data_IF_006030347484
#
_entry.id   IF_006030347484
#
_cell.length_a   1.000
_cell.length_b   1.000
_cell.length_c   1.000
_cell.angle_alpha   90.00
_cell.angle_beta   90.00
_cell.angle_gamma   90.00
#
_symmetry.space_group_name_H-M   'P 1'
#
loop_
_entity.id
_entity.type
_entity.pdbx_description
1 polymer ?
#
# COMPACT_ATOMS: atom_id res chain seq x y z
N UNK A 1 -13.27 -26.55 -2.42
CA UNK A 1 -13.93 -26.05 -0.88
C UNK A 1 -13.96 -24.53 -2.05
N UNK A 2 -14.62 -23.51 -1.78
CA UNK A 2 -14.84 -21.97 -2.17
C UNK A 2 -13.84 -21.46 -1.74
N UNK A 3 -12.88 -20.89 -2.71
CA UNK A 3 -12.07 -19.92 -2.52
C UNK A 3 -12.31 -18.04 -2.22
N UNK A 4 -12.31 -18.07 -0.86
CA UNK A 4 -12.82 -16.63 -0.25
C UNK A 4 -11.63 -15.45 -0.19
N UNK A 5 -11.80 -14.55 -1.01
CA UNK A 5 -10.70 -13.41 -0.72
C UNK A 5 -11.45 -12.14 -0.44
N UNK A 6 -10.85 -11.54 0.00
CA UNK A 6 -10.65 -9.96 0.74
C UNK A 6 -9.56 -9.38 0.37
N UNK A 7 -9.73 -8.01 -0.52
CA UNK A 7 -8.57 -7.46 -1.04
C UNK A 7 -8.30 -5.86 -0.40
N UNK A 8 -7.56 -5.43 -0.67
CA UNK A 8 -7.59 -3.73 -0.69
C UNK A 8 -7.00 -3.07 -2.14
N UNK A 9 -8.17 -2.75 -3.02
CA UNK A 9 -8.02 -1.78 -4.00
C UNK A 9 -7.82 -0.64 -4.24
N UNK A 10 -6.28 0.15 -4.25
CA UNK A 10 -6.30 1.15 -4.15
C UNK A 10 -7.34 2.48 -5.07
N UNK A 11 -7.41 3.31 -4.27
CA UNK A 11 -8.30 4.22 -5.04
C UNK A 11 -7.32 5.88 -5.13
N UNK A 12 -6.86 6.01 -6.12
CA UNK A 12 -5.85 6.90 -6.50
C UNK A 12 -6.56 7.96 -6.87
N UNK A 13 -5.73 9.42 -6.65
CA UNK A 13 -6.62 10.73 -7.37
C UNK A 13 -5.43 11.01 -8.99
N UNK A 14 -5.60 11.90 -9.83
CA UNK A 14 -4.92 12.73 -10.68
C UNK A 14 -3.29 12.27 -10.82
N UNK A 15 -3.09 12.61 -9.56
CA UNK A 15 -1.03 12.47 -9.62
C UNK A 15 -0.79 11.29 -8.97
N UNK A 16 -1.61 10.40 -8.90
CA UNK A 16 -1.33 8.76 -8.50
C UNK A 16 -1.25 8.64 -7.06
N UNK A 17 -1.76 9.63 -6.02
CA UNK A 17 -1.49 9.32 -4.52
C UNK A 17 -2.56 8.78 -4.00
N UNK A 18 -2.07 7.62 -3.44
CA UNK A 18 -3.63 7.28 -2.64
C UNK A 18 -4.76 7.75 -1.58
N UNK A 19 -5.31 7.76 -2.23
CA UNK A 19 -6.38 8.71 -1.52
C UNK A 19 -7.10 7.56 -0.17
N UNK A 20 -8.03 6.48 -0.68
CA UNK A 20 -8.18 5.57 0.17
C UNK A 20 -8.13 4.02 -0.54
N UNK A 21 -8.52 2.97 0.41
CA UNK A 21 -8.80 1.55 -0.59
C UNK A 21 -10.14 1.01 -0.52
N UNK A 22 -10.84 0.83 -1.75
CA UNK A 22 -11.79 -0.27 -1.28
C UNK A 22 -11.36 -1.53 -0.86
N UNK A 23 -12.77 -2.23 0.07
CA UNK A 23 -13.01 -3.30 0.61
C UNK A 23 -13.08 -4.27 -0.19
N UNK A 24 -12.89 -5.10 -1.19
CA UNK A 24 -13.61 -6.31 -2.14
C UNK A 24 -13.70 -7.47 -1.55
N UNK A 25 -14.57 -7.98 -1.71
CA UNK A 25 -14.83 -9.78 -1.42
C UNK A 25 -15.10 -10.41 -2.23
N UNK A 26 -14.45 -11.67 -2.55
CA UNK A 26 -14.97 -12.21 -3.61
C UNK A 26 -15.27 -13.71 -2.97
N UNK A 27 -16.32 -14.49 -3.54
CA UNK A 27 -16.78 -15.68 -2.95
C UNK A 27 -18.06 -16.32 -4.56
N UNK A 28 -18.13 -17.68 -3.46
CA UNK A 28 -18.61 -18.17 -4.97
C UNK A 28 -20.21 -18.27 -4.81
N UNK A 29 -20.71 -17.37 -4.26
CA UNK A 29 -22.27 -17.04 -4.21
C UNK A 29 -22.69 -16.16 -5.65
N UNK A 30 -21.56 -15.38 -5.97
CA UNK A 30 -22.13 -15.06 -7.57
C UNK A 30 -22.65 -16.08 -8.17
N UNK A 31 -22.26 -17.58 -8.32
CA UNK A 31 -22.20 -18.19 -9.14
C UNK A 31 -24.26 -19.32 -9.19
N UNK A 32 -24.89 -19.09 -7.90
CA UNK A 32 -26.28 -19.32 -7.71
C UNK A 32 -27.16 -18.24 -7.47
N UNK A 33 -28.15 -18.34 -8.95
CA UNK A 33 -28.78 -16.91 -9.15
C UNK A 33 -29.85 -17.47 -8.09
N UNK A 34 -29.80 -17.33 -6.78
CA UNK A 34 -30.45 -16.87 -5.95
C UNK A 34 -30.45 -14.95 -5.51
N UNK A 35 -31.89 -15.12 -4.91
CA UNK A 35 -32.45 -13.35 -4.92
C UNK A 35 -31.40 -12.51 -4.39
N UNK A 36 -30.49 -11.95 -5.63
CA UNK A 36 -30.17 -10.87 -5.32
C UNK A 36 -29.56 -9.99 -4.04
N UNK A 37 -30.70 -9.66 -3.56
CA UNK A 37 -30.57 -9.00 -1.76
C UNK A 37 -29.72 -9.76 -0.97
N UNK A 38 -30.19 -11.23 -1.30
CA UNK A 38 -29.78 -12.03 0.38
C UNK A 38 -27.86 -12.81 0.21
N UNK A 39 -27.76 -12.63 -1.19
CA UNK A 39 -26.52 -12.51 -1.47
C UNK A 39 -25.32 -11.62 -1.22
N UNK A 40 -25.85 -10.53 -1.27
CA UNK A 40 -25.09 -9.16 -0.95
C UNK A 40 -25.12 -8.90 0.16
N UNK A 41 -26.04 -9.30 1.13
CA UNK A 41 -26.11 -9.23 2.81
C UNK A 41 -25.06 -9.77 2.71
N UNK A 42 -25.14 -11.08 2.84
CA UNK A 42 -24.32 -12.07 3.29
C UNK A 42 -22.40 -11.81 2.90
N UNK A 43 -22.77 -11.42 1.29
CA UNK A 43 -21.29 -11.12 0.82
C UNK A 43 -20.39 -9.80 1.98
N UNK A 44 -20.82 -8.76 2.07
CA UNK A 44 -21.05 -7.62 2.55
C UNK A 44 -20.74 -7.84 4.63
N UNK A 45 -21.68 -9.08 5.02
CA UNK A 45 -21.83 -9.28 6.79
C UNK A 45 -20.35 -9.92 6.72
N UNK A 46 -19.86 -10.86 5.67
CA UNK A 46 -18.93 -12.05 5.33
C UNK A 46 -17.70 -11.16 5.73
N UNK A 47 -17.34 -10.16 4.53
CA UNK A 47 -16.20 -8.66 4.61
C UNK A 47 -16.41 -8.16 5.95
N UNK A 48 -17.10 -7.67 6.52
CA UNK A 48 -16.86 -6.83 8.33
C UNK A 48 -16.50 -7.75 9.18
N UNK A 49 -17.10 -9.16 8.93
CA UNK A 49 -16.61 -10.57 10.32
C UNK A 49 -15.32 -10.52 9.35
N UNK A 50 -15.05 -11.25 8.63
CA UNK A 50 -13.91 -11.61 8.37
C UNK A 50 -12.56 -10.22 9.01
N UNK A 51 -12.95 -8.80 7.94
CA UNK A 51 -11.75 -7.74 8.36
C UNK A 51 -11.83 -7.29 10.18
N UNK A 52 -12.99 -7.50 10.99
CA UNK A 52 -12.95 -7.43 12.14
C UNK A 52 -12.22 -8.39 12.59
N UNK A 53 -12.41 -9.92 12.56
CA UNK A 53 -11.76 -10.95 12.82
C UNK A 53 -9.66 -10.34 12.46
N UNK A 54 -9.31 -9.78 11.78
CA UNK A 54 -7.95 -9.84 11.79
C UNK A 54 -7.32 -8.98 12.26
N UNK A 55 -7.99 -8.28 13.36
CA UNK A 55 -7.32 -7.05 14.22
C UNK A 55 -6.99 -6.02 13.15
N UNK A 56 -7.90 -5.53 12.46
CA UNK A 56 -7.80 -4.50 11.59
C UNK A 56 -7.66 -3.26 11.91
N UNK A 57 -7.63 -2.53 13.41
CA UNK A 57 -7.68 -1.09 13.99
C UNK A 57 -5.83 -0.83 13.65
N UNK A 58 -5.31 -1.60 13.20
CA UNK A 58 -3.80 -1.55 12.57
C UNK A 58 -3.65 -1.40 11.29
N UNK A 59 -4.40 -1.76 10.59
CA UNK A 59 -4.47 -1.98 9.16
C UNK A 59 -5.15 -0.70 8.29
N UNK A 60 -5.80 -0.18 9.05
CA UNK A 60 -6.72 1.19 8.71
C UNK A 60 -5.88 2.65 8.76
N UNK A 61 -4.69 2.21 10.09
CA UNK A 61 -4.25 3.75 10.03
C UNK A 61 -3.90 4.84 8.85
N UNK A 62 -4.74 5.62 9.34
CA UNK A 62 -4.15 7.08 8.13
C UNK A 62 -4.67 6.93 6.62
N UNK A 63 -5.41 6.21 6.38
CA UNK A 63 -6.26 6.07 5.49
C UNK A 63 -7.60 5.92 5.22
N UNK A 64 -8.31 6.29 4.24
CA UNK A 64 -9.91 6.40 3.82
C UNK A 64 -9.89 4.64 3.65
N UNK A 65 -11.19 3.85 4.03
CA UNK A 65 -11.44 2.83 3.63
C UNK A 65 -13.01 2.44 2.73
N UNK A 66 -13.10 2.04 2.57
CA UNK A 66 -14.84 2.15 1.54
C UNK A 66 -14.97 0.77 1.33
N UNK A 67 -16.30 1.00 2.14
CA UNK A 67 -16.66 -0.33 2.32
C UNK A 67 -18.28 -0.32 1.69
N UNK A 68 -18.51 -1.27 1.55
CA UNK A 68 -19.96 -1.52 0.98
C UNK A 68 -21.14 -2.03 2.20
N UNK A 69 -21.90 -1.32 2.38
CA UNK A 69 -23.15 -1.78 3.39
C UNK A 69 -24.40 -1.32 3.16
N UNK A 70 -24.68 -2.83 3.50
CA UNK A 70 -26.59 -3.16 2.99
C UNK A 70 -27.47 -2.33 3.59
N UNK A 71 -28.65 -2.34 3.69
CA UNK A 71 -29.89 -2.10 4.48
C UNK A 71 -29.58 -2.93 5.44
N UNK A 72 -29.51 -4.04 5.61
CA UNK A 72 -29.64 -4.89 7.04
C UNK A 72 -28.34 -4.24 7.84
N UNK A 73 -26.99 -4.12 7.34
CA UNK A 73 -26.02 -4.26 8.28
C UNK A 73 -26.10 -2.34 9.08
N UNK A 74 -26.39 -1.18 7.83
CA UNK A 74 -27.24 -0.19 8.01
C UNK A 74 -27.65 0.18 9.79
N UNK A 75 -29.10 -0.79 9.66
CA UNK A 75 -30.30 -0.60 10.39
C UNK A 75 -29.23 -1.84 12.14
N UNK A 76 -28.58 -2.71 11.85
CA UNK A 76 -27.51 -2.96 12.99
C UNK A 76 -26.52 -2.22 13.54
N UNK A 77 -26.75 -1.18 12.94
CA UNK A 77 -25.51 -0.34 13.44
C UNK A 77 -23.80 -0.72 12.94
N UNK A 78 -23.16 -1.31 12.03
CA UNK A 78 -21.97 -1.86 11.61
C UNK A 78 -21.44 -0.82 11.56
N UNK A 79 -21.40 0.44 10.81
CA UNK A 79 -20.62 1.05 10.70
C UNK A 79 -19.90 1.61 11.83
N UNK A 80 -20.43 1.86 12.62
CA UNK A 80 -19.79 2.42 14.31
C UNK A 80 -18.88 1.41 14.95
N UNK A 81 -18.40 0.37 14.43
CA UNK A 81 -17.78 -0.10 14.77
C UNK A 81 -16.04 -0.63 14.46
N UNK A 82 -16.19 0.95 13.34
CA UNK A 82 -14.71 1.78 12.80
C UNK A 82 -15.33 2.97 12.82
N UNK A 83 -13.99 3.17 13.17
CA UNK A 83 -13.35 4.91 13.24
C UNK A 83 -13.74 5.82 12.01
N UNK A 84 -15.22 6.65 12.41
CA UNK A 84 -15.18 7.56 11.25
C UNK A 84 -14.68 8.41 10.52
N UNK A 85 -13.29 8.07 11.34
CA UNK A 85 -12.05 9.43 10.06
C UNK A 85 -11.18 8.00 9.42
N UNK A 86 -11.61 6.86 9.30
CA UNK A 86 -10.63 5.76 8.57
C UNK A 86 -11.66 5.23 7.61
N UNK A 87 -12.87 5.17 7.81
CA UNK A 87 -14.23 4.53 7.02
C UNK A 87 -15.18 5.86 6.04
N UNK A 88 -15.11 4.97 4.66
CA UNK A 88 -16.09 5.71 4.09
C UNK A 88 -17.65 4.08 3.97
N UNK A 89 -18.49 5.10 4.11
CA UNK A 89 -19.83 4.24 4.08
C UNK A 89 -19.85 4.26 2.84
N UNK A 90 -20.23 3.14 1.97
CA UNK A 90 -20.41 3.05 0.55
C UNK A 90 -21.84 2.31 0.35
N UNK A 91 -22.72 2.85 -0.48
CA UNK A 91 -23.99 2.22 -0.74
C UNK A 91 -24.58 2.47 -1.78
N UNK A 92 -25.45 1.28 -2.36
CA UNK A 92 -25.90 1.26 -4.01
C UNK A 92 -27.31 1.30 -3.85
N UNK A 93 -28.10 1.68 -4.83
CA UNK A 93 -29.46 1.71 -4.90
C UNK A 93 -30.63 0.96 -4.18
N UNK A 94 -30.05 -0.66 -3.68
CA UNK A 94 -30.96 -1.13 -2.75
C UNK A 94 -30.86 -0.64 -1.71
N UNK A 95 -30.20 0.48 -1.05
CA UNK A 95 -30.09 1.64 0.13
C UNK A 95 -31.22 2.42 -0.10
N UNK A 96 -30.52 2.92 -1.16
CA UNK A 96 -30.97 4.73 -1.46
C UNK A 96 -32.45 4.38 -1.76
N UNK A 97 -33.15 2.80 -1.95
CA UNK A 97 -34.74 3.00 -2.41
C UNK A 97 -35.40 2.83 -0.82
N UNK A 98 -34.66 2.46 -0.17
CA UNK A 98 -35.11 1.97 1.62
C UNK A 98 -35.31 3.08 2.03
N UNK A 99 -36.51 3.50 3.07
CA UNK A 99 -36.52 4.73 3.39
C UNK A 99 -35.78 4.95 4.86
N UNK A 100 -35.72 3.68 5.79
CA UNK A 100 -35.25 3.88 6.82
C UNK A 100 -33.81 3.74 6.60
N UNK A 101 -33.09 2.85 5.58
CA UNK A 101 -32.03 3.08 5.41
C UNK A 101 -31.43 5.00 4.93
N UNK A 102 -31.84 4.91 4.32
CA UNK A 102 -31.85 6.67 3.77
C UNK A 102 -32.02 7.62 5.55
N UNK A 103 -32.62 7.06 6.31
CA UNK A 103 -32.49 7.80 7.35
C UNK A 103 -31.40 7.33 7.96
N UNK A 104 -31.04 6.15 8.07
CA UNK A 104 -29.92 5.78 8.64
C UNK A 104 -28.59 6.82 8.06
N UNK A 105 -28.43 6.30 6.73
CA UNK A 105 -27.36 6.94 5.90
C UNK A 105 -27.17 8.86 6.71
N UNK A 106 -28.55 9.17 6.65
CA UNK A 106 -28.33 11.26 7.61
C UNK A 106 -28.07 10.78 8.41
N UNK A 107 -28.19 9.84 9.35
CA UNK A 107 -27.92 9.83 10.80
C UNK A 107 -25.97 9.82 10.74
N UNK A 108 -25.67 8.81 10.08
CA UNK A 108 -23.98 8.76 9.55
C UNK A 108 -23.38 9.45 9.45
N UNK A 109 -24.22 10.33 8.13
CA UNK A 109 -23.06 11.70 8.02
C UNK A 109 -23.25 12.93 9.11
N UNK A 110 -24.33 12.99 10.05
CA UNK A 110 -24.29 14.14 10.69
C UNK A 110 -23.03 13.42 11.88
N UNK A 111 -23.12 12.10 11.96
CA UNK A 111 -21.97 11.93 13.21
C UNK A 111 -20.59 12.35 12.57
N UNK A 112 -20.41 12.32 11.55
CA UNK A 112 -19.22 12.56 10.70
C UNK A 112 -18.91 12.01 9.92
N UNK A 113 -19.43 10.25 9.58
CA UNK A 113 -18.40 9.10 8.27
C UNK A 113 -19.24 10.03 7.58
N UNK A 114 -18.08 9.51 6.29
CA UNK A 114 -18.10 10.19 4.89
C UNK A 114 -19.06 8.75 4.31
N UNK A 115 -19.53 9.47 3.43
CA UNK A 115 -20.48 8.28 2.36
C UNK A 115 -20.11 8.57 0.75
N UNK A 116 -20.32 7.41 0.42
CA UNK A 116 -19.91 7.06 -0.98
C UNK A 116 -21.11 6.75 -1.43
N UNK A 117 -21.21 6.87 -2.85
CA UNK A 117 -22.73 5.84 -3.84
C UNK A 117 -21.94 5.61 -4.98
N UNK A 118 -22.45 4.13 -4.64
CA UNK A 118 -22.01 3.22 -6.51
C UNK A 118 -23.05 3.85 -6.98
N UNK A 119 -22.51 3.41 -8.58
CA UNK A 119 -23.77 3.86 -9.39
C UNK A 119 -24.26 4.93 -10.12
N UNK A 120 -24.08 6.09 -9.06
CA UNK A 120 -24.82 7.12 -9.58
C UNK A 120 -25.97 7.19 -10.18
N UNK A 121 -27.59 7.54 -10.21
CA UNK A 121 -28.35 8.00 -10.76
C UNK A 121 -28.89 9.32 -11.05
N UNK A 122 -28.99 10.16 -12.27
CA UNK A 122 -29.90 11.66 -12.05
C UNK A 122 -31.56 10.86 -11.73
N UNK A 123 -31.67 10.33 -10.59
CA UNK A 123 -33.01 10.41 -10.27
C UNK A 123 -33.25 10.98 -8.67
N UNK A 124 -34.69 11.19 -8.76
CA UNK A 124 -35.41 12.20 -7.60
C UNK A 124 -35.13 11.67 -6.44
N UNK A 125 -34.68 10.13 -6.02
CA UNK A 125 -34.21 9.57 -4.85
C UNK A 125 -32.32 9.71 -4.38
N UNK A 126 -32.15 10.11 -5.76
CA UNK A 126 -30.46 10.05 -5.28
C UNK A 126 -30.45 11.86 -5.01
N UNK A 127 -31.25 12.45 -5.83
CA UNK A 127 -31.05 14.03 -5.30
C UNK A 127 -31.45 14.49 -3.87
N UNK A 128 -32.53 13.67 -3.58
CA UNK A 128 -32.75 14.03 -1.59
C UNK A 128 -31.83 13.36 -1.26
N UNK A 129 -30.49 13.31 -1.26
CA UNK A 129 -29.63 12.52 -0.42
C UNK A 129 -28.57 12.93 -1.25
N UNK A 130 -28.30 14.06 -1.92
CA UNK A 130 -27.16 14.74 -2.38
C UNK A 130 -26.08 15.18 -0.82
N UNK A 131 -26.86 16.23 -0.42
CA UNK A 131 -26.22 16.82 1.13
C UNK A 131 -25.30 15.89 1.87
N UNK A 132 -25.89 14.63 1.78
CA UNK A 132 -25.21 13.68 2.93
C UNK A 132 -24.22 12.51 2.40
N UNK A 133 -23.86 12.64 0.88
CA UNK A 133 -23.21 12.34 -0.18
C UNK A 133 -21.42 13.03 0.01
N UNK A 134 -20.15 12.40 -0.02
CA UNK A 134 -19.48 13.33 0.05
C UNK A 134 -18.96 12.56 -1.73
N UNK A 135 -18.74 11.59 -1.80
CA UNK A 135 -18.55 10.56 -3.08
C UNK A 135 -19.30 10.01 -3.69
N UNK A 136 -19.40 10.07 -4.87
CA UNK A 136 -19.98 9.71 -6.29
C UNK A 136 -19.01 8.36 -7.10
N UNK A 137 -19.72 7.53 -7.08
CA UNK A 137 -18.45 6.45 -7.68
C UNK A 137 -19.29 6.08 -9.57
N UNK A 138 -18.55 6.48 -10.09
CA UNK A 138 -19.03 6.41 -11.82
C UNK A 138 -18.75 5.37 -12.39
N UNK A 139 -19.22 4.35 -12.65
CA UNK A 139 -18.68 3.01 -13.53
C UNK A 139 -18.60 3.62 -15.41
N UNK A 140 -17.07 3.43 -15.41
CA UNK A 140 -16.56 4.08 -16.83
C UNK A 140 -16.57 2.96 -18.01
N UNK A 141 -17.10 1.49 -17.47
CA UNK A 141 -17.19 0.47 -18.23
C UNK A 141 -18.86 0.86 -19.40
N UNK A 142 -19.57 1.28 -18.01
CA UNK A 142 -20.81 1.32 -18.32
C UNK A 142 -21.85 2.51 -18.49
N UNK A 143 -21.21 3.50 -18.56
CA UNK A 143 -21.84 4.92 -18.57
C UNK A 143 -21.43 5.57 -19.84
N UNK A 144 -22.15 6.07 -20.53
CA UNK A 144 -21.52 6.89 -21.53
C UNK A 144 -20.88 8.14 -21.55
N UNK A 145 -20.08 8.71 -22.15
CA UNK A 145 -19.36 10.30 -22.03
C UNK A 145 -20.26 11.22 -21.61
N UNK A 146 -20.98 11.73 -22.81
CA UNK A 146 -21.95 12.56 -22.12
C UNK A 146 -22.70 12.24 -20.76
N UNK A 147 -23.04 11.81 -20.77
CA UNK A 147 -23.50 11.24 -18.94
C UNK A 147 -22.28 11.22 -18.22
N UNK A 148 -21.31 10.75 -18.22
CA UNK A 148 -20.14 10.70 -17.11
C UNK A 148 -20.07 12.34 -17.13
N UNK A 149 -19.97 13.25 -18.26
CA UNK A 149 -19.60 14.97 -18.03
C UNK A 149 -20.87 15.41 -17.07
N UNK A 150 -21.83 15.12 -17.76
CA UNK A 150 -23.01 15.83 -17.25
C UNK A 150 -22.92 15.71 -15.37
N UNK A 151 -22.77 14.45 -15.25
CA UNK A 151 -22.86 13.85 -13.84
C UNK A 151 -21.62 14.87 -12.94
N UNK A 152 -20.14 14.41 -13.36
CA UNK A 152 -18.77 14.89 -12.83
C UNK A 152 -19.58 16.94 -12.62
N UNK A 153 -19.49 17.05 -14.26
CA UNK A 153 -20.19 18.78 -13.95
C UNK A 153 -21.31 19.13 -12.77
N UNK A 154 -22.08 18.10 -12.78
CA UNK A 154 -23.10 18.57 -11.55
C UNK A 154 -22.60 18.67 -10.26
N UNK A 155 -21.85 17.44 -9.83
CA UNK A 155 -21.53 16.80 -8.78
C UNK A 155 -20.15 17.87 -8.42
N UNK A 156 -19.50 18.64 -9.20
CA UNK A 156 -18.62 19.35 -8.21
C UNK A 156 -19.48 20.90 -8.56
N UNK A 157 -20.10 21.13 -9.03
CA UNK A 157 -21.21 22.52 -8.51
C UNK A 157 -21.79 22.26 -7.11
N UNK A 158 -22.21 21.06 -6.92
CA UNK A 158 -22.29 20.68 -5.32
C UNK A 158 -21.07 20.28 -4.46
N UNK A 159 -19.62 20.78 -4.92
CA UNK A 159 -19.00 19.92 -3.73
C UNK A 159 -18.73 18.97 -3.69
N UNK A 160 -19.31 18.19 -4.44
CA UNK A 160 -19.12 16.40 -4.09
C UNK A 160 -17.78 15.93 -5.39
N UNK A 161 -17.25 14.59 -4.96
CA UNK A 161 -16.13 14.57 -5.24
C UNK A 161 -16.40 12.91 -6.16
N UNK A 162 -15.91 13.16 -7.11
CA UNK A 162 -16.42 11.78 -8.36
C UNK A 162 -14.93 10.98 -8.57
N UNK A 163 -15.61 9.48 -7.99
CA UNK A 163 -14.25 8.48 -8.09
C UNK A 163 -15.04 8.04 -9.69
N UNK A 164 -14.15 7.95 -10.41
CA UNK A 164 -13.91 7.04 -11.36
C UNK A 164 -13.67 5.41 -11.20
N UNK A 165 -14.78 4.41 -11.63
CA UNK A 165 -14.09 2.88 -11.34
C UNK A 165 -14.35 2.30 -12.96
N UNK A 166 -14.15 0.77 -12.39
CA UNK A 166 -13.75 0.33 -13.85
C UNK A 166 -12.71 0.27 -15.07
N UNK A 167 -11.60 1.21 -14.54
CA UNK A 167 -10.23 1.72 -15.23
C UNK A 167 -9.22 0.59 -15.59
N UNK A 168 -9.93 -0.26 -16.11
CA UNK A 168 -9.16 -1.33 -16.85
C UNK A 168 -8.34 -1.28 -17.76
N UNK A 169 -8.54 -0.12 -18.40
CA UNK A 169 -7.25 0.03 -19.70
C UNK A 169 -6.72 1.59 -19.70
N UNK A 170 -5.60 1.56 -20.64
CA UNK A 170 -5.17 3.54 -20.45
C UNK A 170 -5.93 4.23 -21.22
N UNK A 171 -7.50 3.82 -22.35
CA UNK A 171 -8.04 4.49 -23.20
C UNK A 171 -9.42 5.03 -21.56
N UNK A 172 -9.61 4.34 -21.07
CA UNK A 172 -10.58 4.85 -20.05
C UNK A 172 -10.24 5.23 -18.92
N UNK A 173 -8.36 5.25 -18.73
CA UNK A 173 -8.13 6.08 -18.15
C UNK A 173 -7.48 7.51 -18.58
N UNK A 174 -7.20 7.85 -19.25
CA UNK A 174 -7.28 9.11 -20.68
C UNK A 174 -8.24 9.61 -20.37
N UNK A 175 -9.39 9.07 -20.77
CA UNK A 175 -11.08 9.69 -20.70
C UNK A 175 -11.34 9.90 -19.09
N UNK A 176 -10.88 9.42 -18.29
CA UNK A 176 -11.36 9.53 -16.74
C UNK A 176 -10.70 11.07 -16.63
N UNK A 177 -9.30 11.23 -17.02
CA UNK A 177 -8.55 12.37 -16.79
C UNK A 177 -8.67 13.42 -17.60
N UNK A 178 -9.39 13.60 -19.20
CA UNK A 178 -9.87 14.48 -19.90
C UNK A 178 -11.00 14.90 -18.80
N UNK A 179 -12.34 13.91 -18.54
CA UNK A 179 -13.30 14.33 -17.40
C UNK A 179 -12.93 14.76 -16.42
N UNK A 180 -11.92 15.07 -16.04
CA UNK A 180 -11.91 16.04 -14.45
C UNK A 180 -12.47 15.09 -13.07
N UNK A 181 -12.57 14.02 -13.28
CA UNK A 181 -12.65 13.12 -12.07
C UNK A 181 -11.22 13.37 -10.71
N UNK A 182 -11.89 13.35 -9.49
CA UNK A 182 -10.93 13.55 -8.69
C UNK A 182 -10.37 12.21 -8.17
N UNK A 183 -11.25 11.16 -8.25
CA UNK A 183 -9.91 9.65 -7.84
C UNK A 183 -10.60 8.55 -9.04
N UNK A 184 -9.60 7.81 -9.05
CA UNK A 184 -9.35 6.71 -10.32
C UNK A 184 -9.54 5.20 -9.40
N UNK A 185 -10.17 4.37 -9.74
CA UNK A 185 -10.33 2.81 -9.67
C UNK A 185 -9.65 2.19 -10.31
N UNK A 186 -9.76 0.98 -9.85
CA UNK A 186 -8.97 0.39 -11.46
C UNK A 186 -7.89 -0.64 -11.40
N UNK A 187 -7.81 -1.85 -12.23
CA UNK A 187 -6.36 -2.86 -12.87
C UNK A 187 -5.47 -1.21 -13.08
N UNK A 188 -5.64 -0.82 -14.20
CA UNK A 188 -4.32 -0.07 -14.63
C UNK A 188 -4.05 0.96 -13.64
N UNK A 189 -4.75 1.76 -12.65
CA UNK A 189 -4.88 2.44 -11.69
C UNK A 189 -3.88 1.86 -10.76
N UNK A 190 -4.25 0.66 -10.19
CA UNK A 190 -3.27 0.00 -9.38
C UNK A 190 -1.61 -0.13 -9.88
N UNK A 191 -1.50 -0.40 -10.50
CA UNK A 191 -0.26 -0.44 -11.33
C UNK A 191 0.51 0.99 -12.01
N UNK A 192 -0.30 2.21 -11.71
CA UNK A 192 -0.07 3.43 -12.03
C UNK A 192 0.49 3.95 -10.95
N UNK A 193 1.85 4.40 -10.59
CA UNK A 193 2.36 4.78 -9.82
C UNK A 193 2.78 6.40 -9.89
N UNK A 194 2.76 7.35 -8.51
CA UNK A 194 3.72 8.53 -9.23
C UNK A 194 5.06 8.30 -9.54
N UNK A 195 5.05 9.21 -10.66
CA UNK A 195 6.63 8.98 -11.30
C UNK A 195 7.21 10.49 -11.08
N UNK A 196 7.81 10.44 -10.07
CA UNK A 196 8.77 11.31 -9.29
C UNK A 196 9.69 10.79 -9.60
N UNK A 197 10.80 10.83 -10.26
CA UNK A 197 12.37 10.70 -10.76
C UNK A 197 12.64 11.37 -9.51
N UNK A 198 13.70 10.88 -8.37
CA UNK A 198 14.45 11.36 -7.79
C UNK A 198 15.90 10.10 -8.50
N UNK A 199 16.45 11.41 -8.90
CA UNK A 199 17.95 11.37 -9.38
C UNK A 199 18.56 10.70 -8.30
N UNK A 200 18.35 9.66 -7.01
CA UNK A 200 19.56 9.61 -6.04
C UNK A 200 20.14 8.67 -6.25
N UNK A 201 21.55 9.55 -6.34
CA UNK A 201 22.91 9.12 -6.34
C UNK A 201 23.25 7.72 -5.74
N UNK A 202 22.11 7.30 -4.99
CA UNK A 202 22.44 6.60 -3.79
C UNK A 202 21.86 4.93 -4.37
N UNK A 203 21.17 4.73 -4.76
CA UNK A 203 21.20 3.36 -5.69
C UNK A 203 22.02 2.74 -6.58
N UNK A 204 23.01 3.17 -6.00
CA UNK A 204 24.36 2.82 -6.18
C UNK A 204 24.94 1.38 -6.02
N UNK A 205 25.52 0.62 -6.96
CA UNK A 205 25.87 -0.84 -6.61
C UNK A 205 25.70 -1.72 -5.25
N UNK A 206 26.07 -0.54 -4.60
CA UNK A 206 26.65 -0.93 -2.64
C UNK A 206 25.66 -1.30 -1.94
N UNK A 207 25.01 -0.03 -2.49
CA UNK A 207 23.16 -0.25 -1.80
C UNK A 207 22.36 -1.42 -1.89
N UNK A 208 22.24 -1.66 -3.13
CA UNK A 208 21.69 -2.98 -3.56
C UNK A 208 22.62 -4.24 -3.22
N UNK A 209 23.79 -4.20 -3.03
CA UNK A 209 24.78 -5.71 -2.36
C UNK A 209 24.32 -5.26 -1.17
N UNK A 210 24.56 -4.42 -0.47
CA UNK A 210 24.32 -4.31 1.42
C UNK A 210 22.63 -4.98 1.48
N UNK A 211 21.81 -4.89 0.88
CA UNK A 211 20.38 -4.98 0.64
C UNK A 211 20.29 -6.63 0.45
N UNK A 212 20.84 -7.29 -0.60
CA UNK A 212 21.23 -8.71 -0.78
C UNK A 212 21.57 -9.28 0.42
N UNK A 213 23.44 -9.03 0.58
CA UNK A 213 23.54 -9.41 1.95
C UNK A 213 22.85 -9.29 3.63
N UNK A 214 22.06 -8.37 3.77
CA UNK A 214 21.69 -8.59 4.79
C UNK A 214 20.41 -9.38 5.03
N UNK A 215 19.74 -9.10 3.90
CA UNK A 215 18.41 -10.24 3.94
C UNK A 215 18.48 -11.92 4.25
N UNK A 216 19.53 -12.17 3.74
CA UNK A 216 20.12 -14.10 3.78
C UNK A 216 19.60 -13.96 5.21
N UNK A 217 19.45 -15.20 5.15
CA UNK A 217 18.90 -16.42 6.31
C UNK A 217 20.11 -16.46 7.11
N UNK A 218 21.01 -16.19 7.20
CA UNK A 218 22.31 -16.26 7.97
C UNK A 218 23.29 -15.69 7.17
N UNK A 219 23.03 -13.87 7.37
CA UNK A 219 23.78 -12.80 7.32
C UNK A 219 25.14 -12.92 7.42
N UNK A 220 26.29 -12.93 6.40
CA UNK A 220 27.97 -13.12 6.87
C UNK A 220 27.88 -10.88 7.39
N UNK A 221 28.53 -11.06 8.98
CA UNK A 221 29.31 -9.88 9.02
C UNK A 221 30.18 -9.64 8.38
N UNK A 222 31.07 -10.45 8.09
CA UNK A 222 32.63 -9.58 7.52
C UNK A 222 31.92 -9.63 5.77
N UNK A 223 30.64 -9.97 5.15
CA UNK A 223 30.84 -9.49 3.67
C UNK A 223 30.30 -7.87 3.91
N UNK A 224 29.31 -7.87 4.79
CA UNK A 224 28.46 -6.56 5.69
C UNK A 224 28.99 -5.44 5.89
N UNK A 225 30.19 -5.75 6.56
CA UNK A 225 31.40 -5.21 6.79
C UNK A 225 31.93 -4.69 6.09
N UNK A 226 32.15 -4.93 4.65
CA UNK A 226 33.81 -5.03 3.64
C UNK A 226 32.27 -3.97 2.58
N UNK A 227 30.96 -4.53 2.42
CA UNK A 227 30.01 -3.44 1.38
C UNK A 227 29.80 -1.93 2.20
N UNK A 228 30.03 -1.84 3.43
CA UNK A 228 29.51 -0.81 4.03
C UNK A 228 30.95 -0.04 4.41
N UNK A 229 31.74 -0.77 4.61
CA UNK A 229 33.41 0.21 4.39
C UNK A 229 33.92 0.95 3.70
N UNK A 230 33.33 0.45 2.53
CA UNK A 230 33.73 0.98 0.48
C UNK A 230 33.03 2.07 0.95
N UNK A 231 31.95 2.55 1.23
CA UNK A 231 31.06 3.42 0.87
C UNK A 231 31.00 4.76 2.31
N UNK A 232 31.33 5.74 1.78
CA UNK A 232 31.78 6.68 3.02
C UNK A 232 30.33 7.31 3.79
N UNK A 233 29.33 7.15 2.57
CA UNK A 233 28.22 7.34 3.58
C UNK A 233 27.30 6.71 4.28
N UNK A 234 27.59 4.99 3.53
CA UNK A 234 26.92 3.99 4.16
C UNK A 234 27.17 3.74 5.99
N UNK A 235 29.34 4.24 5.60
CA UNK A 235 29.87 4.18 6.76
C UNK A 235 29.27 5.36 7.87
N UNK A 236 29.31 6.62 7.39
CA UNK A 236 28.66 7.28 7.99
C UNK A 236 27.14 7.40 8.54
N UNK A 237 26.35 6.89 8.02
CA UNK A 237 25.27 6.87 8.37
C UNK A 237 24.79 5.80 9.86
N UNK A 238 25.83 4.09 9.01
CA UNK A 238 25.63 3.37 10.30
C UNK A 238 26.48 3.76 11.50
N UNK A 239 27.42 4.48 11.79
CA UNK A 239 28.46 4.70 12.72
C UNK A 239 27.45 5.61 13.73
N UNK A 240 26.55 6.51 12.96
CA UNK A 240 26.11 7.77 13.51
C UNK A 240 24.78 7.11 14.54
N UNK A 241 24.17 6.36 13.88
CA UNK A 241 23.18 5.14 14.37
C UNK A 241 23.84 4.64 15.38
N UNK A 242 24.48 3.73 15.24
CA UNK A 242 24.98 3.38 16.67
C UNK A 242 25.58 4.12 17.59
N UNK A 243 25.86 5.55 17.49
CA UNK A 243 26.45 6.14 18.50
C UNK A 243 25.51 6.92 18.49
N UNK A 244 23.78 6.61 18.60
CA UNK A 244 22.49 7.36 18.83
C UNK A 244 22.58 6.94 20.33
N UNK A 245 22.13 7.99 20.93
CA UNK A 245 21.30 7.74 22.55
C UNK A 245 20.05 6.91 22.79
N UNK A 246 19.79 6.13 21.28
CA UNK A 246 18.85 5.00 21.69
C UNK A 246 19.71 3.76 21.93
N UNK A 247 20.83 3.92 22.02
CA UNK A 247 22.15 2.45 21.87
C UNK A 247 22.78 2.73 23.61
N UNK A 248 22.23 3.60 24.26
CA UNK A 248 22.98 3.93 25.48
C UNK A 248 24.30 3.91 25.88
N UNK A 249 25.49 3.82 25.01
CA UNK A 249 26.70 2.83 25.04
C UNK A 249 27.89 3.92 26.23
N UNK A 250 28.60 3.32 26.99
CA UNK A 250 29.42 3.42 27.57
C UNK A 250 30.91 4.35 27.18
N UNK A 251 30.90 3.66 25.57
CA UNK A 251 32.05 4.71 24.97
C UNK A 251 31.56 4.10 23.38
N UNK A 252 32.17 5.26 22.63
CA UNK A 252 31.39 5.25 20.82
C UNK A 252 32.58 4.34 20.56
N UNK A 253 31.44 4.14 19.54
CA UNK A 253 31.30 2.99 18.42
C UNK A 253 32.37 3.66 17.20
N UNK A 254 33.33 3.33 16.77
CA UNK A 254 34.68 4.02 15.84
C UNK A 254 34.80 2.84 14.82
N UNK A 255 33.92 1.68 14.54
CA UNK A 255 34.75 0.62 13.25
C UNK A 255 33.11 0.40 13.16
N UNK A 256 32.91 -0.11 11.60
CA UNK A 256 31.62 -0.81 11.08
C UNK A 256 31.41 -2.14 11.54
N UNK A 257 32.20 -2.86 11.97
CA UNK A 257 31.77 -4.23 12.34
C UNK A 257 31.04 -3.99 13.81
N UNK A 258 32.27 -3.04 14.48
CA UNK A 258 31.21 -2.66 16.37
C UNK A 258 30.00 -2.29 15.95
N UNK A 259 30.19 -1.64 15.38
CA UNK A 259 28.31 -0.93 15.18
C UNK A 259 27.42 -1.81 14.28
N UNK A 260 27.61 -2.97 13.72
CA UNK A 260 26.64 -4.22 13.50
C UNK A 260 26.73 -4.52 14.24
N UNK A 261 27.64 -4.71 15.47
CA UNK A 261 27.53 -6.06 16.70
C UNK A 261 26.42 -5.21 17.69
N UNK A 262 26.88 -3.68 17.38
CA UNK A 262 26.01 -3.11 18.69
C UNK A 262 24.17 -2.84 18.35
N UNK A 263 24.68 -2.43 16.62
CA UNK A 263 22.89 -2.76 16.69
C UNK A 263 22.53 -3.67 16.32
N UNK A 264 22.73 -4.52 15.88
CA UNK A 264 22.44 -5.70 15.86
C UNK A 264 21.74 -6.04 14.27
N UNK A 265 21.65 -7.59 13.66
CA UNK A 265 21.15 -7.58 12.36
C UNK A 265 19.58 -7.53 11.79
N UNK A 266 18.69 -7.27 13.05
CA UNK A 266 17.23 -6.88 12.79
C UNK A 266 17.10 -5.27 12.35
N UNK A 267 18.05 -4.45 12.93
CA UNK A 267 17.99 -3.24 12.91
C UNK A 267 18.40 -2.51 12.10
N UNK A 268 19.93 -3.53 11.64
CA UNK A 268 20.73 -3.26 10.19
C UNK A 268 19.87 -2.99 9.27
N UNK A 269 18.83 -4.28 9.18
CA UNK A 269 18.05 -4.47 7.88
C UNK A 269 16.77 -3.46 8.00
N UNK A 270 16.53 -3.02 9.14
CA UNK A 270 15.55 -1.95 8.91
C UNK A 270 16.08 -0.48 8.94
N UNK A 271 17.34 -0.39 9.23
CA UNK A 271 18.54 1.01 8.63
C UNK A 271 18.36 1.03 7.49
N UNK A 272 19.09 -0.51 6.69
CA UNK A 272 18.64 -0.72 5.45
C UNK A 272 17.57 -0.18 4.09
N UNK A 273 16.55 -0.54 4.71
CA UNK A 273 15.27 -0.39 4.67
C UNK A 273 14.73 1.41 4.77
N UNK A 274 15.55 1.92 5.41
CA UNK A 274 14.88 3.62 5.69
C UNK A 274 16.17 4.11 4.96
N UNK A 275 17.14 3.51 4.56
CA UNK A 275 18.43 3.94 3.44
C UNK A 275 17.67 3.77 2.46
N UNK A 276 16.65 3.30 1.68
CA UNK A 276 15.76 3.25 0.43
C UNK A 276 14.57 4.61 0.65
N UNK A 277 14.69 4.77 1.78
CA UNK A 277 13.50 5.89 1.84
C UNK A 277 13.56 7.23 2.10
N UNK A 278 15.27 7.16 2.80
CA UNK A 278 15.65 8.48 3.13
C UNK A 278 16.33 9.28 2.08
N UNK A 279 16.44 9.30 0.79
CA UNK A 279 17.16 9.96 0.07
C UNK A 279 16.24 11.06 -0.51
N UNK A 280 14.85 11.30 0.57
CA UNK A 280 14.45 12.42 0.12
C UNK A 280 15.25 13.55 1.75
N UNK A 281 15.69 13.94 1.00
CA UNK A 281 16.70 14.64 2.37
C UNK A 281 15.35 16.39 2.83
N UNK A 282 14.60 16.75 1.90
CA UNK A 282 13.84 17.47 2.16
C UNK A 282 12.62 17.41 1.77
N UNK A 283 11.76 16.24 2.66
CA UNK A 283 10.45 15.89 2.24
C UNK A 283 10.20 14.51 2.01
N UNK A 284 9.54 13.25 2.86
CA UNK A 284 9.32 12.12 2.34
C UNK A 284 8.10 12.67 1.42
N UNK A 285 8.88 12.51 -0.01
CA UNK A 285 7.53 12.67 -0.55
C UNK A 285 6.63 11.99 -0.56
N UNK A 286 5.22 11.78 -0.78
CA UNK A 286 4.06 11.04 -0.55
C UNK A 286 3.84 9.70 -1.63
N UNK A 287 4.93 10.11 -2.55
CA UNK A 287 5.27 9.11 -3.56
C UNK A 287 6.22 7.79 -3.43
N UNK A 288 7.33 8.02 -2.64
CA UNK A 288 8.06 7.10 -1.88
C UNK A 288 7.51 6.63 -0.94
N UNK A 289 6.73 6.78 -0.07
CA UNK A 289 6.26 6.16 0.78
C UNK A 289 5.41 4.94 0.68
N UNK A 290 4.40 5.00 -0.10
CA UNK A 290 3.52 4.40 -1.32
C UNK A 290 4.58 3.39 -1.73
N UNK A 291 5.43 3.34 -2.20
CA UNK A 291 6.23 2.99 -3.25
C UNK A 291 7.39 2.06 -2.26
N UNK A 292 7.58 2.07 -1.06
CA UNK A 292 8.68 1.05 -0.28
C UNK A 292 7.07 0.78 0.71
N UNK A 293 5.97 1.16 0.76
CA UNK A 293 5.05 -0.11 1.29
C UNK A 293 4.86 -1.10 0.39
N UNK A 294 4.70 -0.66 -0.88
CA UNK A 294 4.34 -1.68 -2.07
C UNK A 294 5.22 -2.44 -2.23
N UNK A 295 6.58 -2.25 -2.63
CA UNK A 295 7.91 -2.95 -2.18
C UNK A 295 7.53 -3.87 -0.94
N UNK A 296 7.85 -3.41 0.07
CA UNK A 296 7.50 -4.04 1.92
C UNK A 296 6.45 -5.06 0.83
N UNK A 297 5.15 -5.06 0.85
CA UNK A 297 4.34 -5.59 0.97
C UNK A 297 4.46 -7.26 0.06
N UNK A 298 4.91 -6.84 -1.31
CA UNK A 298 5.58 -7.80 -2.33
C UNK A 298 6.49 -9.11 -1.34
N UNK A 299 7.66 -8.32 -1.07
CA UNK A 299 8.30 -8.48 -0.31
C UNK A 299 7.88 -10.23 0.07
N UNK A 300 7.13 -9.49 1.49
CA UNK A 300 6.41 -9.96 2.77
C UNK A 300 5.75 -11.16 1.87
N UNK A 301 4.72 -10.79 1.20
CA UNK A 301 3.67 -11.69 0.40
C UNK A 301 4.56 -12.71 -0.46
N UNK A 302 5.50 -12.70 -1.18
CA UNK A 302 6.32 -13.75 -2.25
C UNK A 302 7.01 -14.46 -1.15
N UNK A 303 7.37 -13.75 -0.15
CA UNK A 303 8.21 -14.95 0.34
C UNK A 303 7.50 -15.80 1.45
N UNK A 304 6.08 -15.26 2.27
CA UNK A 304 5.12 -15.98 2.64
C UNK A 304 4.65 -17.00 2.05
N UNK A 305 4.52 -17.12 0.71
CA UNK A 305 3.76 -18.13 -0.37
C UNK A 305 4.80 -18.79 0.05
N UNK A 306 6.28 -18.57 -0.46
CA UNK A 306 7.15 -20.18 -0.47
C UNK A 306 7.03 -20.86 0.72
N UNK A 307 6.42 -20.99 1.77
CA UNK A 307 6.13 -21.74 2.60
C UNK A 307 4.98 -22.97 2.26
N UNK A 308 3.98 -22.45 1.37
CA UNK A 308 3.50 -23.59 0.92
C UNK A 308 3.45 -24.16 -0.86
N UNK A 309 3.90 -22.93 -1.47
CA UNK A 309 4.14 -23.24 -3.16
C UNK A 309 5.30 -24.47 -2.89
N UNK A 310 5.46 -25.45 -4.15
CA UNK A 310 5.94 -26.66 -4.33
C UNK A 310 7.06 -26.74 -5.43
N UNK A 311 7.96 -27.31 -5.44
CA UNK A 311 9.35 -27.08 -6.24
C UNK A 311 9.84 -25.80 -6.73
N UNK A 312 9.53 -24.92 -5.65
CA UNK A 312 10.04 -23.72 -6.48
C UNK A 312 12.11 -23.58 -6.60
N UNK A 313 12.66 -23.61 -7.24
CA UNK A 313 13.90 -23.14 -7.46
C UNK A 313 14.97 -22.32 -6.59
N UNK A 314 14.12 -21.32 -5.87
CA UNK A 314 14.71 -20.45 -5.52
C UNK A 314 14.23 -20.44 -3.74
N UNK A 315 15.09 -19.50 -2.83
CA UNK A 315 14.99 -19.60 -1.09
C UNK A 315 13.71 -18.70 -1.24
N UNK A 316 13.29 -18.25 -0.03
CA UNK A 316 12.55 -17.52 1.21
C UNK A 316 13.34 -15.90 0.89
N UNK A 317 14.57 -15.83 0.71
CA UNK A 317 15.05 -15.07 1.06
C UNK A 317 15.47 -14.16 -0.64
N UNK A 318 15.20 -15.11 -1.91
CA UNK A 318 14.86 -14.92 -3.28
C UNK A 318 13.93 -14.01 -3.27
N UNK A 319 12.63 -15.06 -3.10
CA UNK A 319 11.07 -14.37 -3.09
C UNK A 319 11.60 -13.21 -2.65
N UNK A 320 11.87 -12.90 -1.16
CA UNK A 320 11.88 -12.00 -0.89
C UNK A 320 12.24 -10.55 -1.34
N UNK A 321 13.54 -10.47 -2.01
CA UNK A 321 14.03 -9.88 -2.99
C UNK A 321 13.20 -9.57 -4.00
N UNK A 322 12.54 -10.64 -4.77
CA UNK A 322 11.84 -10.39 -5.96
C UNK A 322 10.86 -9.22 -6.12
N UNK A 323 10.03 -9.87 -4.46
CA UNK A 323 8.94 -9.18 -4.43
C UNK A 323 9.68 -7.26 -4.04
N UNK A 324 10.70 -6.88 -3.24
CA UNK A 324 10.87 -5.84 -2.72
C UNK A 324 11.58 -5.25 -4.30
N UNK A 325 12.06 -5.78 -5.21
CA UNK A 325 13.03 -5.16 -6.62
C UNK A 325 11.68 -5.26 -7.71
N UNK A 326 11.02 -5.57 -7.31
CA UNK A 326 9.21 -5.43 -9.02
C UNK A 326 9.14 -3.86 -8.65
N UNK A 327 9.76 -3.29 -7.98
CA UNK A 327 9.27 -1.87 -7.82
C UNK A 327 10.39 -0.61 -8.35
N UNK A 328 11.26 -1.19 -8.56
CA UNK A 328 12.74 -0.21 -8.77
C UNK A 328 12.50 0.35 -10.08
N UNK A 329 12.19 -0.17 -11.10
CA UNK A 329 11.58 0.90 -12.26
C UNK A 329 11.08 2.51 -11.95
N UNK A 330 10.22 2.00 -10.95
CA UNK A 330 9.33 3.29 -10.73
C UNK A 330 10.47 4.29 -9.75
N UNK A 331 11.65 3.97 -9.11
CA UNK A 331 12.74 4.41 -7.78
C UNK A 331 13.51 5.03 -8.70
N UNK A 332 13.80 4.25 -10.17
CA UNK A 332 15.53 5.03 -11.02
C UNK A 332 14.31 4.90 -11.95
N UNK A 333 14.87 5.93 -12.84
CA UNK A 333 14.51 6.59 -14.54
C UNK A 333 15.79 5.31 -15.29
N UNK A 334 15.08 4.32 -15.18
CA UNK A 334 15.99 3.46 -16.11
C UNK A 334 15.06 2.07 -16.34
N UNK A 335 15.55 1.38 -17.49
CA UNK A 335 14.63 -0.16 -17.28
C UNK A 335 15.20 -0.68 -16.68
N UNK A 336 14.17 -2.22 -16.11
CA UNK A 336 14.32 -2.14 -14.52
C UNK A 336 15.67 -3.75 -15.18
N UNK A 337 16.02 -3.85 -16.39
CA UNK A 337 16.72 -5.00 -16.92
C UNK A 337 17.91 -3.97 -16.60
N UNK A 338 18.10 -2.99 -17.25
CA UNK A 338 19.47 -2.06 -16.55
C UNK A 338 20.09 -2.28 -15.23
N UNK A 339 18.59 -2.34 -14.59
CA UNK A 339 19.36 -2.30 -12.75
C UNK A 339 19.67 -3.04 -12.39
N UNK A 340 18.34 -4.29 -12.86
CA UNK A 340 18.81 -5.42 -11.99
C UNK A 340 20.25 -6.17 -12.75
N UNK A 341 20.82 -6.09 -14.23
CA UNK A 341 21.78 -6.16 -14.33
C UNK A 341 22.86 -6.46 -12.99
N UNK A 342 24.04 -5.36 -12.64
CA UNK A 342 24.31 -5.57 -11.78
C UNK A 342 24.09 -6.06 -10.48
N UNK A 343 22.77 -6.24 -10.25
CA UNK A 343 22.10 -6.96 -8.52
C UNK A 343 22.43 -8.55 -8.51
N UNK A 344 22.97 -8.60 -7.82
CA UNK A 344 23.42 -10.27 -7.55
C UNK A 344 22.75 -11.00 -6.91
N UNK A 345 21.26 -11.37 -7.63
CA UNK A 345 20.53 -11.96 -7.81
C UNK A 345 20.09 -13.20 -8.69
N UNK A 346 19.98 -14.27 -8.28
CA UNK A 346 19.46 -15.74 -9.38
C UNK A 346 19.00 -15.18 -10.81
N UNK A 347 19.23 -16.13 -11.63
CA UNK A 347 18.74 -15.63 -12.65
C UNK A 347 17.71 -15.76 -12.98
N UNK A 348 16.75 -16.78 -11.94
CA UNK A 348 15.39 -17.27 -12.02
C UNK A 348 14.28 -15.78 -11.34
N UNK A 349 15.21 -15.37 -10.47
CA UNK A 349 14.42 -13.98 -10.39
C UNK A 349 14.13 -12.96 -10.57
N UNK A 350 15.71 -12.91 -11.98
CA UNK A 350 15.51 -11.73 -13.18
C UNK A 350 14.39 -11.96 -13.84
N UNK A 351 14.37 -13.30 -14.44
CA UNK A 351 13.73 -14.22 -15.37
C UNK A 351 11.84 -13.85 -14.94
N UNK A 352 11.73 -14.24 -13.78
CA UNK A 352 10.57 -13.37 -12.88
C UNK A 352 10.23 -12.45 -13.34
N UNK A 353 11.21 -11.59 -12.69
CA UNK A 353 10.87 -9.72 -12.89
C UNK A 353 10.85 -9.29 -14.20
N UNK A 354 11.55 -9.65 -15.44
CA UNK A 354 11.18 -9.11 -16.43
C UNK A 354 10.93 -9.62 -17.35
N UNK A 355 10.33 -11.02 -17.54
CA UNK A 355 9.58 -12.04 -18.03
C UNK A 355 8.24 -12.56 -18.04
N UNK A 356 8.00 -12.61 -16.59
CA UNK A 356 7.29 -13.22 -15.85
C UNK A 356 7.08 -15.04 -16.28
N UNK A 357 8.46 -15.52 -16.20
CA UNK A 357 8.59 -16.90 -16.89
C UNK A 357 9.03 -17.88 -15.50
N UNK A 358 8.54 -19.42 -15.91
CA UNK A 358 8.94 -20.28 -14.85
C UNK A 358 8.27 -20.22 -13.43
N UNK A 359 8.42 -20.94 -12.41
CA UNK A 359 7.46 -21.17 -11.47
C UNK A 359 7.60 -19.74 -10.82
N UNK A 360 8.82 -18.73 -10.28
CA UNK A 360 9.07 -17.61 -9.66
C UNK A 360 8.63 -16.88 -10.38
N UNK A 361 7.84 -16.54 -11.93
CA UNK A 361 6.89 -15.72 -12.03
C UNK A 361 5.80 -16.06 -12.20
N UNK A 362 5.34 -17.23 -12.29
CA UNK A 362 4.01 -17.63 -11.45
C UNK A 362 3.95 -17.14 -9.97
N UNK A 363 4.89 -17.66 -9.14
CA UNK A 363 4.41 -16.59 -7.91
C UNK A 363 4.39 -15.18 -7.92
N UNK A 364 5.08 -15.05 -8.76
CA UNK A 364 5.31 -13.20 -8.37
C UNK A 364 4.32 -12.92 -9.07
N UNK A 365 3.40 -13.61 -9.99
CA UNK A 365 1.99 -13.45 -11.15
C UNK A 365 1.07 -13.41 -9.87
N UNK A 366 1.04 -14.30 -9.07
CA UNK A 366 0.03 -14.65 -8.14
C UNK A 366 -0.10 -13.17 -6.82
N UNK A 367 1.44 -12.71 -6.53
CA UNK A 367 1.07 -11.71 -5.62
C UNK A 367 0.14 -10.34 -6.48
N UNK A 368 0.95 -10.05 -7.72
CA UNK A 368 0.33 -8.59 -8.43
C UNK A 368 -1.24 -9.06 -8.77
N UNK A 369 -1.95 -10.41 -9.35
CA UNK A 369 -2.96 -10.48 -8.99
C UNK A 369 -3.52 -10.31 -7.81
N UNK A 370 -2.96 -11.14 -7.23
CA UNK A 370 -4.02 -10.55 -6.05
C UNK A 370 -4.04 -9.17 -5.51
N UNK A 371 -3.08 -8.26 -5.82
CA UNK A 371 -3.37 -7.34 -5.55
C UNK A 371 -4.38 -5.88 -6.32
N UNK A 372 -4.18 -6.52 -7.78
CA UNK A 372 -5.37 -6.29 -8.56
C UNK A 372 -6.91 -6.64 -8.66
N UNK A 373 -6.77 -7.69 -7.81
CA UNK A 373 -8.29 -8.44 -7.56
C UNK A 373 -8.69 -9.26 -8.69
N UNK A 374 -7.39 -9.43 -9.90
CA UNK A 374 -7.91 -10.57 -10.61
C UNK A 374 -8.36 -12.55 -10.63
N UNK A 375 -9.65 -12.30 -10.21
CA UNK A 375 -9.92 -13.76 -9.74
C UNK A 375 -9.62 -14.63 -10.31
N UNK A 376 -9.84 -14.67 -11.40
CA UNK A 376 -9.81 -15.61 -12.53
C UNK A 376 -8.07 -16.25 -12.98
N UNK A 377 -7.29 -15.14 -12.23
CA UNK A 377 -5.87 -16.03 -12.77
C UNK A 377 -5.47 -16.78 -11.29
N UNK A 378 -6.12 -15.55 -10.05
CA UNK A 378 -5.68 -16.27 -8.94
C UNK A 378 -5.54 -17.53 -8.62
N UNK A 379 -7.16 -18.26 -8.78
CA UNK A 379 -7.38 -19.71 -8.78
C UNK A 379 -6.39 -20.69 -9.49
N UNK A 380 -6.10 -19.93 -10.35
CA UNK A 380 -5.43 -21.10 -11.76
C UNK A 380 -3.62 -21.10 -11.03
N UNK A 381 -2.96 -19.74 -11.11
CA UNK A 381 -1.83 -19.21 -10.46
C UNK A 381 -1.49 -20.18 -9.14
N UNK A 382 -2.65 -19.86 -8.16
CA UNK A 382 -2.89 -21.31 -7.05
C UNK A 382 -2.72 -22.38 -7.16
N UNK A 383 -3.49 -23.41 -7.89
CA UNK A 383 -3.74 -24.24 -8.57
C UNK A 383 -2.23 -25.08 -8.53
N UNK A 384 -1.42 -23.91 -9.79
CA UNK A 384 -0.02 -24.79 -10.85
C UNK A 384 0.78 -24.40 -9.12
N UNK A 385 0.77 -23.65 -8.71
CA UNK A 385 1.74 -23.38 -7.47
C UNK A 385 1.42 -24.70 -6.06
N UNK A 386 0.41 -25.44 -6.20
CA UNK A 386 0.01 -25.69 -5.21
C UNK A 386 -0.34 -25.66 -3.71
N UNK A 387 -0.60 -24.22 -3.82
CA UNK A 387 -1.29 -23.01 -3.00
C UNK A 387 -2.63 -23.56 -2.58
N UNK A 388 -3.31 -23.35 -1.58
CA UNK A 388 -4.30 -23.01 -1.20
C UNK A 388 -4.81 -21.84 -1.17
N UNK A 389 -6.13 -21.56 -2.24
CA UNK A 389 -5.98 -20.51 -1.68
C UNK A 389 -7.16 -19.55 -0.72
N UNK A 390 -7.72 -20.33 -0.11
CA UNK A 390 -8.24 -19.75 1.40
C UNK A 390 -7.08 -19.59 2.18
N UNK A 391 -6.05 -20.23 1.47
CA UNK A 391 -4.69 -19.47 2.90
C UNK A 391 -4.21 -17.83 2.31
N UNK A 392 -4.46 -17.48 0.99
CA UNK A 392 -3.99 -16.00 0.13
C UNK A 392 -4.49 -15.10 1.20
N UNK A 393 -5.24 -14.75 1.64
CA UNK A 393 -6.12 -14.14 2.50
C UNK A 393 -5.78 -13.48 4.11
N UNK A 394 -5.26 -14.83 4.61
CA UNK A 394 -4.80 -14.73 5.62
C UNK A 394 -3.21 -14.44 5.87
N UNK A 395 -2.41 -14.54 4.28
CA UNK A 395 -0.99 -14.33 4.19
C UNK A 395 -0.82 -12.81 4.15
N UNK A 396 -1.64 -12.58 2.90
CA UNK A 396 -1.63 -11.40 2.33
C UNK A 396 -2.19 -10.42 4.03
N UNK A 397 -2.74 -10.82 4.77
CA UNK A 397 -3.57 -9.75 5.28
C UNK A 397 -2.52 -9.78 6.79
N UNK A 398 -1.57 -10.75 6.97
CA UNK A 398 -0.28 -10.67 7.80
C UNK A 398 0.96 -10.17 7.25
N UNK A 399 0.82 -10.11 6.21
CA UNK A 399 1.95 -9.47 5.70
C UNK A 399 1.63 -8.14 5.81
N UNK A 400 0.50 -7.77 5.64
CA UNK A 400 0.01 -6.29 6.13
C UNK A 400 0.50 -5.60 7.45
N UNK A 401 0.35 -6.25 8.44
CA UNK A 401 0.62 -5.89 9.98
C UNK A 401 1.93 -6.31 9.68
N UNK A 402 2.74 -6.63 9.50
CA UNK A 402 4.02 -6.95 9.53
C UNK A 402 4.88 -5.57 8.60
N UNK A 403 4.28 -5.19 7.62
CA UNK A 403 4.41 -3.86 6.93
C UNK A 403 4.10 -2.68 7.68
N UNK A 404 2.74 -2.75 8.25
CA UNK A 404 2.57 -1.34 8.71
C UNK A 404 3.21 -1.42 10.23
N UNK A 405 3.69 -2.52 11.08
CA UNK A 405 4.68 -2.81 11.83
C UNK A 405 5.91 -2.10 11.80
N UNK A 406 6.22 -2.26 10.90
CA UNK A 406 8.07 -1.87 10.24
C UNK A 406 7.84 -0.28 9.34
N UNK A 407 6.70 -0.23 9.15
CA UNK A 407 6.16 1.44 8.98
C UNK A 407 6.58 1.90 10.39
N UNK A 408 5.77 1.88 11.14
CA UNK A 408 5.52 2.22 12.64
C UNK A 408 7.33 2.49 13.09
N UNK A 409 7.50 2.01 13.11
CA UNK A 409 9.17 1.69 13.42
C UNK A 409 10.00 2.78 12.87
N UNK A 410 9.47 2.48 11.34
CA UNK A 410 10.20 3.68 10.66
C UNK A 410 10.05 5.16 10.69
N UNK A 411 8.45 5.58 10.75
CA UNK A 411 7.79 6.90 10.92
C UNK A 411 8.26 7.29 12.63
N UNK A 412 7.94 6.64 13.42
CA UNK A 412 8.93 7.12 15.07
C UNK A 412 10.19 7.51 15.23
N UNK A 413 11.00 6.39 14.39
CA UNK A 413 12.56 6.71 14.54
C UNK A 413 12.47 8.81 14.05
N UNK A 414 11.97 8.67 12.88
CA UNK A 414 12.48 9.45 11.79
C UNK A 414 11.51 11.23 12.39
N UNK A 415 10.54 10.75 13.06
CA UNK A 415 10.06 11.89 14.04
C UNK A 415 11.14 12.04 15.15
N UNK A 416 11.32 11.50 15.95
CA UNK A 416 11.82 11.22 17.11
C UNK A 416 13.49 12.53 16.30
N UNK A 417 13.97 11.51 15.33
CA UNK A 417 15.52 12.61 14.66
C UNK A 417 14.89 13.79 14.49
N UNK A 418 13.77 14.43 13.65
CA UNK A 418 13.08 15.65 13.86
C UNK A 418 13.10 16.23 14.73
N UNK A 419 12.51 16.53 15.98
CA UNK A 419 12.86 16.72 17.56
C UNK A 419 14.03 16.86 17.84
N UNK A 420 14.63 16.02 17.68
CA UNK A 420 16.53 16.04 18.23
C UNK A 420 17.38 17.04 17.42
N UNK A 421 16.80 16.86 16.32
CA UNK A 421 16.93 17.96 15.14
C UNK A 421 17.19 19.29 15.17
N UNK A 422 15.67 19.99 15.29
CA UNK A 422 15.42 21.37 15.66
C UNK A 422 15.51 21.42 17.07
N UNK A 423 15.76 20.95 18.20
CA UNK A 423 16.44 20.89 19.48
C UNK A 423 17.86 21.51 19.44
N UNK A 424 18.79 20.63 18.57
CA UNK A 424 20.21 21.23 18.22
C UNK A 424 20.02 22.31 17.31
N UNK A 425 19.47 22.71 16.63
CA UNK A 425 19.19 23.73 15.54
C UNK A 425 19.19 24.96 16.98
N UNK A 426 18.08 25.15 17.70
CA UNK A 426 17.26 25.65 18.55
C UNK A 426 18.72 26.14 19.64
N UNK A 427 19.43 25.23 19.87
CA UNK A 427 20.49 25.30 20.87
C UNK A 427 21.77 26.18 20.25
N UNK A 428 22.45 25.86 19.07
CA UNK A 428 23.28 26.94 18.14
C UNK A 428 22.44 28.27 17.87
N UNK A 429 21.40 28.29 17.52
CA UNK A 429 20.78 29.63 17.67
C UNK A 429 20.68 30.90 19.19
N UNK A 430 20.82 29.95 19.82
CA UNK A 430 20.70 30.65 21.47
C UNK A 430 21.80 30.90 21.16
N UNK A 431 23.16 29.84 21.35
CA UNK A 431 24.65 30.06 21.73
C UNK A 431 24.88 31.30 21.10
N UNK A 432 24.61 31.50 19.36
CA UNK A 432 25.51 31.93 18.39
C UNK A 432 24.72 33.78 18.77
N UNK A 433 23.06 33.88 19.98
CA UNK A 433 22.51 35.16 19.88
C UNK A 433 23.74 35.84 21.37
N UNK A 434 23.83 34.97 21.73
CA UNK A 434 24.94 35.14 23.25
C UNK A 434 26.44 35.97 22.52
N UNK A 435 26.74 35.63 21.40
CA UNK A 435 28.66 35.93 21.26
C UNK A 435 28.24 37.45 20.45
N UNK A 436 26.86 37.81 20.39
CA UNK A 436 27.37 39.09 19.74
C UNK A 436 27.30 40.32 20.93
N UNK A 437 28.74 40.97 20.35
CA UNK A 437 29.01 42.07 21.66
C UNK A 437 28.15 43.25 21.36
N UNK A 438 27.44 44.08 22.43
CA UNK A 438 27.15 44.79 21.85
C UNK A 438 28.35 45.68 21.68
N UNK A 439 28.06 46.72 20.66
CA UNK A 439 28.51 47.75 20.60
C UNK A 439 27.76 49.17 21.04
#
# INVERSE_FOLDING_TARGET
>A
MSSKYIVRVPIKDRDNHIIGYEIQYYGENHAFGGEESTSNDFAAADTIYNFLSLNTDKLLRGTLNFMTFTTTLLMKKSPRLFDKNELVIQIDDSVIIHPLAMHMIQQYAREGYKIAVNEFQFAPRYLAMLDSIDYIKLNFQTLQELTLKNIIEIAHSMNKQCIAVGIDNEQLYQQALKLKVDALEGTVVAEKMTQKTHNSGYLQSNFFRLMVAVIKAAPDIAVLERIISVDATLTYGLLRIANSRYFSLRSKVTTVRQAIMTIGLNELKQWVYLLSASNAENQMDEGAEEFLRLSLMRANFCSSLMNYAKDMPITKSDAYLMGMFSTLNYLIDAPLEEILQPIPVCQEVKDALLHHTGRCGMLYDLALCYERADWTQIDSLAEELHIQTNLLTSLYFSCMEDVNRIWDEITQASASRKEVAKEAEAAKETESAKETPAQ
#
